data_IF_460043929063
#
_entry.id   IF_460043929063
#
_cell.length_a   1.000
_cell.length_b   1.000
_cell.length_c   1.000
_cell.angle_alpha   90.00
_cell.angle_beta   90.00
_cell.angle_gamma   90.00
#
_symmetry.space_group_name_H-M   'P 1'
#
loop_
_entity.id
_entity.type
_entity.pdbx_description
1 polymer ?
#
# COMPACT_ATOMS: atom_id res chain seq x y z
N UNK A 1 -5.89 -17.34 -1.56
CA UNK A 1 -5.15 -16.32 -0.91
C UNK A 1 -4.02 -16.08 -1.16
N UNK A 2 -3.32 -15.63 -1.96
CA UNK A 2 -1.68 -15.54 -2.67
C UNK A 2 -0.89 -15.08 -2.00
N UNK A 3 -1.51 -13.76 -0.76
CA UNK A 3 -1.00 -12.95 -0.23
C UNK A 3 -0.95 -12.95 1.04
N UNK A 4 -2.15 -13.31 1.44
CA UNK A 4 -2.51 -13.17 2.75
C UNK A 4 -1.83 -12.19 3.23
N UNK A 5 -1.99 -10.48 3.20
CA UNK A 5 -1.57 -9.19 4.05
C UNK A 5 -2.08 -9.14 5.38
N UNK A 6 -1.72 -8.52 6.41
CA UNK A 6 -1.79 -7.91 7.28
C UNK A 6 -3.60 -7.01 6.94
N UNK A 7 -3.06 -5.95 5.89
CA UNK A 7 -4.19 -5.18 5.63
C UNK A 7 -4.12 -4.95 4.49
N UNK A 8 -4.95 -4.63 3.14
CA UNK A 8 -4.97 -4.39 1.91
C UNK A 8 -5.88 -2.78 2.25
N UNK A 9 -4.56 -1.84 1.85
CA UNK A 9 -5.19 -0.13 1.71
C UNK A 9 -6.40 -0.21 0.44
N UNK A 10 -6.90 0.41 -0.01
CA UNK A 10 -7.92 1.06 -0.59
C UNK A 10 -7.51 2.30 -0.85
N UNK A 11 -7.02 2.85 -2.57
CA UNK A 11 -7.36 4.58 -2.48
C UNK A 11 -7.45 3.89 -4.29
N UNK A 12 -7.09 5.61 -4.82
CA UNK A 12 -7.40 5.49 -6.04
C UNK A 12 -7.97 7.32 -6.09
N UNK A 13 -8.67 7.11 -7.69
CA UNK A 13 -9.51 8.17 -8.03
C UNK A 13 -11.08 7.83 -8.15
N UNK A 14 -11.64 7.01 -7.22
CA UNK A 14 -12.73 6.84 -6.48
C UNK A 14 -13.20 7.75 -5.71
N UNK A 15 -14.30 8.45 -6.00
CA UNK A 15 -15.01 9.22 -4.83
C UNK A 15 -14.93 8.54 -3.33
N UNK A 16 -14.85 9.39 -2.25
CA UNK A 16 -14.55 9.18 -0.36
C UNK A 16 -15.80 8.05 -0.76
N UNK A 17 -16.81 8.91 -0.30
CA UNK A 17 -18.07 8.46 -0.40
C UNK A 17 -18.48 6.90 -1.63
N UNK A 18 -18.00 6.20 -2.31
CA UNK A 18 -17.59 4.85 -3.25
C UNK A 18 -16.73 3.99 -2.12
N UNK A 19 -15.78 4.56 -2.29
CA UNK A 19 -14.73 4.08 -0.79
C UNK A 19 -14.84 3.82 -0.15
N UNK A 20 -15.80 4.18 0.95
CA UNK A 20 -16.36 4.03 2.15
C UNK A 20 -17.86 3.04 2.31
N UNK A 21 -18.54 3.05 0.96
CA UNK A 21 -18.85 1.91 0.94
C UNK A 21 -19.11 0.69 0.56
N UNK A 22 -17.74 0.88 0.19
CA UNK A 22 -16.92 -0.46 -0.78
C UNK A 22 -16.17 -1.02 0.87
N UNK A 23 -16.16 -0.01 1.67
CA UNK A 23 -15.26 -0.77 2.68
C UNK A 23 -15.86 -0.93 3.43
N UNK A 24 -17.17 -0.39 3.77
CA UNK A 24 -18.05 -0.94 4.91
C UNK A 24 -18.70 -2.68 4.50
N UNK A 25 -19.01 -2.68 2.74
CA UNK A 25 -19.35 -3.94 2.10
C UNK A 25 -18.43 -5.07 3.02
N UNK A 26 -16.91 -4.50 2.81
CA UNK A 26 -15.82 -5.80 3.07
C UNK A 26 -16.03 -6.30 4.10
N UNK A 27 -16.48 -5.74 5.27
CA UNK A 27 -16.45 -6.00 7.26
C UNK A 27 -16.91 -7.88 7.12
N UNK A 28 -17.95 -7.69 6.07
CA UNK A 28 -18.14 -9.85 6.02
C UNK A 28 -17.15 -10.49 4.90
N UNK A 29 -16.17 -10.27 4.34
CA UNK A 29 -15.73 -10.80 3.70
C UNK A 29 -14.73 -12.20 4.27
N UNK A 30 -14.99 -13.38 3.87
CA UNK A 30 -14.56 -14.74 4.59
C UNK A 30 -13.11 -14.25 5.02
N UNK A 31 -12.61 -15.25 6.02
CA UNK A 31 -11.43 -15.67 6.26
C UNK A 31 -10.98 -16.01 6.14
N UNK A 32 -9.16 -15.30 5.53
CA UNK A 32 -8.40 -15.51 4.92
C UNK A 32 -7.92 -17.37 5.29
N UNK A 33 -7.86 -18.02 3.96
CA UNK A 33 -6.98 -19.15 4.12
C UNK A 33 -6.50 -19.34 5.34
N UNK A 34 -5.37 -18.15 5.94
CA UNK A 34 -4.65 -18.51 6.87
C UNK A 34 -4.86 -18.28 8.10
N UNK A 35 -6.55 -18.03 8.46
CA UNK A 35 -7.49 -17.79 9.32
C UNK A 35 -6.80 -16.86 10.41
N UNK A 36 -5.97 -16.22 10.37
CA UNK A 36 -5.43 -15.36 11.04
C UNK A 36 -5.85 -14.74 12.04
N UNK A 37 -6.68 -15.14 13.45
CA UNK A 37 -7.40 -14.50 14.37
C UNK A 37 -6.55 -13.07 14.71
N UNK A 38 -5.17 -12.87 14.83
CA UNK A 38 -4.53 -11.98 15.36
C UNK A 38 -4.15 -11.08 14.89
N UNK A 39 -5.39 -10.59 13.96
CA UNK A 39 -5.02 -9.13 13.43
C UNK A 39 -5.01 -8.56 14.46
N UNK A 40 -4.24 -7.11 14.38
CA UNK A 40 -4.20 -5.96 15.08
C UNK A 40 -4.79 -4.98 14.41
N UNK A 41 -4.79 -4.64 12.88
CA UNK A 41 -5.30 -4.01 11.53
C UNK A 41 -6.64 -4.20 11.40
N UNK A 42 -7.39 -3.43 11.08
CA UNK A 42 -8.84 -3.86 10.01
C UNK A 42 -8.13 -4.83 8.49
N UNK A 43 -8.78 -5.45 8.09
CA UNK A 43 -8.26 -5.85 7.09
C UNK A 43 -8.57 -5.11 5.47
N UNK A 44 -9.33 -4.17 5.68
CA UNK A 44 -9.72 -3.52 4.47
C UNK A 44 -9.14 -2.00 5.20
N UNK A 45 -8.55 -1.24 4.91
CA UNK A 45 -8.48 0.49 5.23
C UNK A 45 -8.36 1.18 4.03
N UNK A 46 -9.20 2.43 4.31
CA UNK A 46 -8.75 3.50 3.15
C UNK A 46 -7.49 4.18 3.25
N UNK A 47 -7.10 4.40 2.15
CA UNK A 47 -5.85 5.84 1.97
C UNK A 47 -6.11 6.70 2.41
N UNK A 48 -5.21 7.20 3.35
CA UNK A 48 -4.89 9.03 3.62
C UNK A 48 -3.62 9.08 2.91
N UNK A 49 -4.05 9.48 1.68
CA UNK A 49 -3.19 10.27 0.90
C UNK A 49 -3.74 11.14 -0.52
N UNK A 50 -5.05 10.43 -0.95
CA UNK A 50 -5.84 10.86 -1.72
C UNK A 50 -5.18 10.79 -3.39
N UNK A 51 -5.05 11.77 -3.86
CA UNK A 51 -4.14 12.04 -5.36
C UNK A 51 -2.58 12.38 -4.93
N UNK A 52 -2.51 12.51 -4.00
CA UNK A 52 -0.70 13.01 -3.34
C UNK A 52 -0.36 11.25 -3.05
N UNK A 53 -1.03 10.62 -2.77
CA UNK A 53 -0.66 9.07 -2.26
C UNK A 53 0.47 9.01 -3.39
N UNK A 54 0.23 9.14 -4.64
CA UNK A 54 1.52 8.46 -5.90
C UNK A 54 3.13 9.76 -5.28
N UNK A 55 2.82 11.14 -5.24
CA UNK A 55 3.20 12.02 -4.70
C UNK A 55 4.44 11.46 -3.56
N UNK A 56 3.71 11.02 -2.25
CA UNK A 56 4.32 10.74 -1.30
C UNK A 56 4.81 9.45 -1.36
N UNK A 57 4.52 8.58 -2.16
CA UNK A 57 5.31 7.27 -2.18
C UNK A 57 6.82 7.57 -2.77
N UNK A 58 6.34 8.36 -3.98
CA UNK A 58 7.93 8.70 -4.96
C UNK A 58 9.10 9.51 -3.93
N UNK A 59 8.21 10.51 -2.47
CA UNK A 59 9.28 10.96 -2.24
C UNK A 59 9.44 10.19 -0.70
N UNK A 60 8.90 8.67 -0.50
CA UNK A 60 9.54 7.98 0.33
C UNK A 60 10.60 7.06 0.13
N UNK A 61 10.59 7.01 -1.33
CA UNK A 61 11.47 5.76 -1.61
C UNK A 61 12.81 7.23 -1.78
N UNK A 62 13.00 8.19 -2.17
CA UNK A 62 14.36 9.01 -1.82
C UNK A 62 14.39 9.00 -0.40
N UNK A 63 13.97 9.26 0.48
CA UNK A 63 13.91 9.28 2.04
C UNK A 63 14.51 7.67 2.61
N UNK A 64 13.74 6.74 1.68
CA UNK A 64 14.69 5.48 2.03
C UNK A 64 15.70 5.44 1.70
N UNK A 65 16.30 5.35 0.07
CA UNK A 65 17.33 5.52 0.26
C UNK A 65 18.79 6.40 1.29
N UNK A 66 18.16 7.40 1.49
CA UNK A 66 19.11 8.06 2.71
C UNK A 66 19.49 7.65 3.87
N UNK A 67 18.20 6.85 4.56
CA UNK A 67 18.09 6.43 5.72
C UNK A 67 18.51 4.84 5.94
N UNK A 68 18.44 4.28 4.49
CA UNK A 68 19.03 3.01 4.35
C UNK A 68 19.63 2.70 2.74
N UNK A 69 21.47 2.95 3.29
CA UNK A 69 22.15 2.77 1.94
C UNK A 69 21.91 1.35 1.06
N UNK A 70 21.45 0.64 1.71
CA UNK A 70 21.24 -0.60 0.88
C UNK A 70 20.02 -0.63 0.06
N UNK A 71 18.94 0.42 0.15
CA UNK A 71 17.96 0.20 -0.34
C UNK A 71 18.45 1.54 -1.69
N UNK A 72 19.06 2.70 -1.18
CA UNK A 72 19.53 3.36 -2.20
C UNK A 72 19.84 3.41 -3.29
N UNK A 73 21.35 1.70 -3.20
CA UNK A 73 22.20 1.18 -4.67
C UNK A 73 20.80 0.50 -5.23
N UNK A 74 20.03 -0.53 -4.52
CA UNK A 74 18.77 -0.60 -5.73
C UNK A 74 18.38 0.32 -6.77
N UNK A 75 17.84 1.53 -6.06
CA UNK A 75 16.86 2.21 -6.56
C UNK A 75 17.78 3.32 -7.90
N UNK A 76 18.90 3.47 -7.16
CA UNK A 76 20.23 4.19 -8.22
C UNK A 76 20.43 3.56 -9.16
N UNK A 77 20.69 1.93 -9.50
CA UNK A 77 21.12 0.95 -10.39
C UNK A 77 19.77 0.96 -11.37
N UNK A 78 18.65 1.24 -11.01
CA UNK A 78 17.36 1.40 -11.91
C UNK A 78 17.14 2.31 -12.62
N UNK A 79 17.55 3.47 -11.77
CA UNK A 79 17.91 5.52 -12.64
C UNK A 79 18.83 5.29 -13.83
N UNK A 80 20.11 4.48 -13.05
CA UNK A 80 21.07 3.96 -14.48
C UNK A 80 20.43 3.36 -16.20
N UNK A 81 19.90 2.41 -15.63
CA UNK A 81 18.97 1.61 -17.05
C UNK A 81 17.63 2.00 -17.73
N UNK A 82 17.73 3.06 -17.38
CA UNK A 82 16.75 3.70 -18.11
C UNK A 82 16.99 4.95 -18.86
N UNK A 83 18.15 5.28 -18.65
CA UNK A 83 18.65 6.36 -19.32
C UNK A 83 20.22 5.65 -21.05
N UNK A 84 19.53 4.70 -21.14
CA UNK A 84 20.24 3.62 -22.11
C UNK A 84 19.18 3.42 -22.86
#
# INVERSE_FOLDING_TARGET
NLFDPETIILGGLASTDLLERLAGSVANLPNSISARKDRTAPRVTLARGGQNAVLRGAAALAVSGVLSPRFGQIFAAQRERGRD
#
